data_IF_371862229933
#
_entry.id   IF_371862229933
#
_cell.length_a   1.000
_cell.length_b   1.000
_cell.length_c   1.000
_cell.angle_alpha   90.00
_cell.angle_beta   90.00
_cell.angle_gamma   90.00
#
_symmetry.space_group_name_H-M   'P 1'
#
loop_
_entity.id
_entity.type
_entity.pdbx_description
1 polymer ?
#
# COMPACT_ATOMS: atom_id res chain seq x y z
N UNK A 1 -5.83 2.32 10.20
CA UNK A 1 -5.47 2.39 11.41
C UNK A 1 -3.84 2.94 10.64
N UNK A 2 -2.97 3.95 11.17
CA UNK A 2 -1.76 3.43 10.60
C UNK A 2 -0.74 3.77 11.78
N UNK A 3 0.40 2.73 12.27
CA UNK A 3 1.27 3.05 12.82
C UNK A 3 2.80 3.03 12.68
N UNK A 4 3.63 3.88 13.62
CA UNK A 4 4.72 3.57 13.71
C UNK A 4 5.23 2.71 13.79
N UNK A 5 6.42 1.88 13.01
CA UNK A 5 7.47 0.90 13.40
C UNK A 5 8.77 1.44 14.51
N UNK A 6 8.51 1.06 15.44
CA UNK A 6 9.20 1.55 16.80
C UNK A 6 10.05 0.40 17.20
N UNK A 7 11.11 -0.10 17.47
CA UNK A 7 11.38 -1.42 18.21
C UNK A 7 10.99 -2.44 18.25
N UNK A 8 10.52 -2.69 16.59
CA UNK A 8 9.80 -3.96 16.59
C UNK A 8 8.32 -4.08 17.30
N UNK A 9 7.98 -2.89 17.93
CA UNK A 9 6.38 -3.02 18.28
C UNK A 9 6.20 -1.63 16.96
N UNK A 10 4.33 -1.77 16.80
CA UNK A 10 3.72 -0.61 16.09
C UNK A 10 2.79 0.00 16.66
N UNK A 11 3.35 1.20 16.59
CA UNK A 11 2.68 2.31 18.02
C UNK A 11 1.69 2.93 16.79
N UNK A 12 0.22 3.15 16.89
CA UNK A 12 -0.98 3.54 16.77
C UNK A 12 -0.61 4.96 16.54
N UNK A 13 -0.36 5.81 15.25
CA UNK A 13 -0.23 7.21 15.61
C UNK A 13 -1.83 7.87 15.27
N UNK A 14 -2.39 7.13 14.17
CA UNK A 14 -3.75 7.72 13.17
C UNK A 14 -4.48 6.77 13.19
N UNK A 15 -6.15 6.86 13.44
CA UNK A 15 -6.62 5.69 13.28
C UNK A 15 -8.45 6.28 13.17
N UNK A 16 -9.31 5.86 12.05
CA UNK A 16 -10.81 6.24 11.73
C UNK A 16 -11.55 4.95 12.01
N UNK A 17 -12.79 5.32 12.86
CA UNK A 17 -13.49 4.08 12.79
C UNK A 17 -14.60 4.27 11.11
N UNK A 18 -14.60 3.46 10.52
CA UNK A 18 -15.78 3.10 9.49
C UNK A 18 -17.07 3.03 9.97
N UNK A 19 -18.45 3.66 9.61
CA UNK A 19 -19.64 3.62 9.86
C UNK A 19 -19.89 2.52 8.99
N UNK A 20 -19.47 1.57 8.62
CA UNK A 20 -19.90 0.30 7.89
C UNK A 20 -19.19 -0.95 7.74
N UNK A 21 -19.81 -1.64 7.89
CA UNK A 21 -19.34 -3.14 7.66
C UNK A 21 -18.33 -3.52 6.76
N UNK A 22 -17.69 -4.35 6.09
CA UNK A 22 -16.63 -4.52 5.25
C UNK A 22 -15.28 -3.91 5.07
N UNK A 23 -14.90 -3.93 4.02
CA UNK A 23 -13.69 -3.39 3.23
C UNK A 23 -13.53 -1.67 3.13
N UNK A 24 -12.42 -1.26 3.08
CA UNK A 24 -12.70 0.05 3.37
C UNK A 24 -12.71 0.39 1.59
N UNK A 25 -12.80 1.56 1.31
CA UNK A 25 -12.86 2.15 -0.08
C UNK A 25 -11.48 2.72 -0.08
N UNK A 26 -10.92 3.27 -1.42
CA UNK A 26 -10.07 4.03 -1.45
C UNK A 26 -9.84 5.34 -1.37
N UNK A 27 -10.64 5.89 -1.35
CA UNK A 27 -10.80 7.42 -0.73
C UNK A 27 -10.70 7.22 1.05
N UNK A 28 -11.21 6.29 1.40
CA UNK A 28 -11.25 6.08 3.07
C UNK A 28 -9.73 5.66 3.42
N UNK A 29 -9.02 5.05 2.79
CA UNK A 29 -7.41 4.64 2.55
C UNK A 29 -6.72 6.09 2.79
N UNK A 30 -7.20 6.83 1.47
CA UNK A 30 -6.62 7.91 1.39
C UNK A 30 -6.66 8.95 2.17
N UNK A 31 -7.91 9.23 2.93
CA UNK A 31 -8.39 9.72 3.78
C UNK A 31 -7.49 9.68 5.15
N UNK A 32 -7.16 8.23 5.78
CA UNK A 32 -6.64 8.08 6.94
C UNK A 32 -4.83 8.17 6.83
N UNK A 33 -4.21 7.91 5.49
CA UNK A 33 -3.15 7.99 5.48
C UNK A 33 -2.98 10.02 5.17
N UNK A 34 -3.29 10.10 4.89
CA UNK A 34 -3.12 11.73 4.18
C UNK A 34 -2.47 12.36 5.66
N UNK A 35 -3.43 12.69 6.63
CA UNK A 35 -2.50 13.19 7.71
C UNK A 35 -1.03 12.89 8.13
N UNK A 36 -1.08 11.76 7.92
CA UNK A 36 0.16 11.21 8.48
C UNK A 36 1.49 11.51 7.81
N UNK A 37 0.87 11.13 5.99
CA UNK A 37 2.29 12.22 5.13
C UNK A 37 2.18 13.25 5.57
N UNK A 38 1.45 14.68 6.26
CA UNK A 38 1.39 15.25 5.81
C UNK A 38 2.42 15.93 7.62
N UNK A 39 2.23 14.93 8.13
CA UNK A 39 2.99 15.23 9.82
C UNK A 39 4.38 14.95 9.93
N UNK A 40 4.58 13.77 8.97
CA UNK A 40 5.68 12.81 8.84
C UNK A 40 6.42 13.72 7.07
N UNK A 41 6.51 15.53 6.82
CA UNK A 41 6.46 15.14 5.69
C UNK A 41 8.19 15.65 5.16
N UNK A 42 8.69 15.89 6.18
CA UNK A 42 10.03 16.00 6.63
C UNK A 42 11.27 14.76 6.56
N UNK A 43 10.61 14.05 6.66
CA UNK A 43 11.04 12.30 6.82
C UNK A 43 10.83 11.55 5.41
N UNK A 44 12.30 10.72 5.73
CA UNK A 44 11.94 9.68 4.01
C UNK A 44 11.12 8.35 5.25
N UNK A 45 10.21 8.03 4.56
CA UNK A 45 9.13 6.88 4.84
C UNK A 45 8.76 5.84 3.64
N UNK A 46 8.56 4.73 4.54
CA UNK A 46 8.19 3.72 3.77
C UNK A 46 6.80 3.25 4.51
N UNK A 47 6.02 3.08 3.92
CA UNK A 47 4.59 2.65 4.26
C UNK A 47 4.30 1.19 3.78
N UNK A 48 4.32 0.22 4.86
CA UNK A 48 3.80 -1.19 4.81
C UNK A 48 2.47 -1.15 4.74
N UNK A 49 1.37 -2.09 3.88
CA UNK A 49 0.48 -2.23 3.83
C UNK A 49 0.66 -3.59 3.89
N UNK A 50 -0.60 -4.71 4.57
CA UNK A 50 -1.04 -5.61 4.20
C UNK A 50 -2.05 -5.79 3.14
N UNK A 51 -2.75 -7.42 3.03
CA UNK A 51 -3.63 -7.35 2.30
C UNK A 51 -4.76 -6.95 2.17
N UNK A 52 -4.90 -5.75 3.10
CA UNK A 52 -6.18 -5.03 3.20
C UNK A 52 -6.49 -3.33 2.28
N UNK A 53 -4.50 -3.52 2.54
CA UNK A 53 -4.46 -2.54 1.00
C UNK A 53 -3.83 -2.23 0.09
N UNK A 54 -4.37 -3.94 -0.08
CA UNK A 54 -4.14 -4.56 -1.74
C UNK A 54 -4.35 -3.54 -2.96
N UNK A 55 -5.14 -2.31 -2.76
CA UNK A 55 -5.83 -1.56 -4.24
C UNK A 55 -4.27 -0.75 -4.98
N UNK A 56 -3.87 -1.32 -6.27
CA UNK A 56 -3.22 -1.33 -7.10
C UNK A 56 -3.22 0.11 -6.61
N UNK A 57 -4.68 1.21 -7.44
CA UNK A 57 -5.01 2.11 -6.91
C UNK A 57 -4.23 3.16 -5.97
N UNK A 58 -4.16 2.53 -4.71
CA UNK A 58 -3.70 3.13 -3.93
C UNK A 58 -2.42 3.11 -3.83
N UNK A 59 -1.33 1.95 -4.56
CA UNK A 59 -0.48 2.35 -5.05
C UNK A 59 0.42 3.41 -5.97
N UNK A 60 -1.00 3.48 -7.31
CA UNK A 60 -0.58 4.97 -7.71
C UNK A 60 -0.77 5.78 -7.14
N UNK A 61 -1.70 6.16 -6.18
CA UNK A 61 -1.90 8.03 -5.64
C UNK A 61 -0.36 8.22 -4.54
N UNK A 62 0.27 6.96 -3.90
CA UNK A 62 1.24 6.86 -2.87
C UNK A 62 2.71 7.41 -4.35
N UNK A 63 2.82 6.52 -5.21
CA UNK A 63 3.90 7.27 -6.00
C UNK A 63 3.40 8.88 -6.96
N UNK A 64 1.97 9.43 -6.76
CA UNK A 64 2.12 10.55 -6.56
C UNK A 64 2.22 11.81 -6.14
N UNK A 65 2.40 10.90 -4.82
CA UNK A 65 2.87 11.90 -3.52
C UNK A 65 4.14 11.62 -3.33
N UNK A 66 4.93 10.98 -3.80
CA UNK A 66 6.13 10.32 -3.71
C UNK A 66 6.97 11.69 -4.69
N UNK A 67 6.28 12.25 -5.82
CA UNK A 67 6.82 13.64 -6.16
C UNK A 67 7.16 14.75 -5.49
N UNK A 68 6.58 14.49 -4.10
CA UNK A 68 6.73 15.67 -3.29
C UNK A 68 7.53 15.78 -1.99
N UNK A 69 7.77 14.57 -1.47
CA UNK A 69 8.38 13.95 -0.65
C UNK A 69 9.11 12.83 -0.72
N UNK A 70 10.17 12.27 0.00
CA UNK A 70 10.71 11.02 0.14
C UNK A 70 9.77 9.90 0.67
N UNK A 71 8.80 9.16 -0.38
CA UNK A 71 8.23 8.15 0.08
C UNK A 71 8.01 7.43 -0.51
N UNK A 72 8.36 5.75 -0.11
CA UNK A 72 8.71 4.46 -0.34
C UNK A 72 7.43 3.46 0.22
N UNK A 73 7.14 2.93 -0.63
CA UNK A 73 5.69 2.04 -0.23
C UNK A 73 5.96 0.60 -0.21
N UNK A 74 5.29 -0.72 0.26
CA UNK A 74 5.31 -2.00 0.19
C UNK A 74 4.15 -2.49 0.32
N UNK A 75 3.26 -3.11 -0.71
CA UNK A 75 1.41 -3.72 -0.20
C UNK A 75 2.09 -4.73 -0.41
N UNK A 76 1.66 -6.20 0.22
CA UNK A 76 1.29 -6.96 -0.27
C UNK A 76 0.42 -7.51 -1.07
N UNK A 77 0.02 -8.05 -1.87
CA UNK A 77 -0.61 -8.86 -3.49
C UNK A 77 -1.25 -10.06 -3.17
N UNK A 78 -2.58 -10.29 -3.14
CA UNK A 78 -2.51 -11.37 -3.57
C UNK A 78 -1.99 -12.52 -4.67
N UNK A 79 -2.24 -13.73 -4.97
CA UNK A 79 -1.62 -14.67 -6.06
C UNK A 79 -2.76 -14.45 -6.72
N UNK A 80 -3.93 -14.32 -6.75
CA UNK A 80 -4.94 -13.95 -7.93
C UNK A 80 -4.96 -12.43 -8.59
N UNK A 81 -4.10 -11.70 -8.02
CA UNK A 81 -3.81 -10.48 -8.53
C UNK A 81 -3.59 -10.48 -10.17
N UNK A 82 -4.38 -10.17 -11.05
CA UNK A 82 -4.33 -9.77 -12.36
C UNK A 82 -3.34 -8.92 -12.65
N UNK A 83 -2.17 -9.06 -13.40
CA UNK A 83 -0.85 -8.05 -14.19
C UNK A 83 -1.43 -8.11 -15.79
N UNK A 84 -1.74 -7.43 -16.28
CA UNK A 84 -1.14 -7.23 -18.25
C UNK A 84 0.02 -6.79 -18.40
N UNK A 85 0.65 -7.39 -19.23
CA UNK A 85 2.25 -6.57 -19.64
C UNK A 85 1.71 -6.45 -21.27
N UNK A 86 1.65 -4.97 -21.34
CA UNK A 86 1.50 -4.28 -22.78
C UNK A 86 -0.11 -5.22 -23.50
N UNK A 87 0.47 -5.71 -24.56
CA UNK A 87 -0.53 -6.17 -25.35
C UNK A 87 -0.67 -7.51 -25.13
N UNK A 88 -0.60 -8.30 -24.00
CA UNK A 88 -0.41 -9.37 -24.02
C UNK A 88 -1.94 -10.11 -22.89
N UNK A 89 -2.06 -11.05 -22.78
CA UNK A 89 -3.55 -11.88 -21.86
C UNK A 89 -3.35 -11.24 -20.93
N UNK A 90 -4.32 -11.13 -19.55
CA UNK A 90 -4.43 -11.29 -18.32
C UNK A 90 -3.81 -12.52 -17.88
N UNK A 91 -2.53 -12.51 -16.70
CA UNK A 91 -1.99 -13.24 -16.52
C UNK A 91 -2.06 -13.17 -14.75
N UNK A 92 -2.66 -13.90 -14.06
CA UNK A 92 -2.56 -13.94 -12.27
C UNK A 92 -1.24 -14.11 -11.94
N UNK A 93 -0.59 -13.76 -10.92
CA UNK A 93 0.61 -13.80 -10.02
C UNK A 93 1.07 -14.80 -9.75
N UNK A 94 -0.10 -16.27 -9.10
CA UNK A 94 0.28 -17.25 -9.33
C UNK A 94 0.44 -18.16 -10.68
N UNK A 95 0.24 -17.56 -11.99
CA UNK A 95 0.83 -17.86 -13.28
C UNK A 95 2.06 -17.65 -13.44
N UNK A 96 2.97 -16.85 -12.51
CA UNK A 96 4.05 -16.24 -13.07
C UNK A 96 5.13 -16.90 -12.41
N UNK A 97 4.77 -17.62 -11.26
CA UNK A 97 5.53 -18.56 -10.80
C UNK A 97 6.87 -18.42 -9.94
N UNK A 98 6.57 -17.08 -9.18
CA UNK A 98 6.80 -16.16 -8.35
C UNK A 98 7.38 -17.23 -6.69
N UNK A 99 8.60 -17.22 -6.40
CA UNK A 99 9.06 -17.51 -5.18
C UNK A 99 9.56 -16.44 -4.32
N UNK A 100 9.35 -17.24 -3.20
CA UNK A 100 10.25 -16.88 -2.40
C UNK A 100 11.62 -15.51 -2.42
N UNK A 101 12.01 -14.72 -2.34
CA UNK A 101 13.36 -14.21 -2.98
C UNK A 101 13.24 -13.72 -4.09
N UNK A 102 12.62 -13.94 -5.07
CA UNK A 102 12.30 -12.98 -6.47
C UNK A 102 12.25 -12.09 -6.66
N UNK A 103 12.86 -11.14 -7.67
CA UNK A 103 12.62 -9.77 -8.26
C UNK A 103 11.95 -9.58 -9.16
N UNK A 104 10.82 -9.56 -9.97
CA UNK A 104 9.89 -9.44 -11.23
C UNK A 104 10.16 -8.24 -11.48
N UNK A 105 10.26 -7.06 -11.31
CA UNK A 105 10.10 -5.73 -11.89
C UNK A 105 10.71 -4.93 -10.67
#
# INVERSE_FOLDING_TARGET
MVAVIWKKLALPIYWTLLGKRGASRLSEQQALIQPVLCLLKNYELVILGDREFHSVKLAYWLKQKSKKQKLFFAFRQKQGTNQKKDDEDYQTFSQLGMKPGMKMF
#
